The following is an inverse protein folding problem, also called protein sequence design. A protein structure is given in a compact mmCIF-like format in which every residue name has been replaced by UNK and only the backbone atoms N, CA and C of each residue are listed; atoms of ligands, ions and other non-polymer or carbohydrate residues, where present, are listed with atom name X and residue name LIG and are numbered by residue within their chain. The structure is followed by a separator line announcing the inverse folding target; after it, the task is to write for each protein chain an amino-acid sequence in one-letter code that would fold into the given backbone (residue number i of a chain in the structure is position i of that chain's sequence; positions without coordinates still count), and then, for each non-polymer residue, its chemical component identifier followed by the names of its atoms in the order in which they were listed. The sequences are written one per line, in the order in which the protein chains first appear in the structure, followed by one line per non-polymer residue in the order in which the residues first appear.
data_IF_038226732747
#
_entry.id   IF_038226732747
#
_cell.length_a   1.000
_cell.length_b   1.000
_cell.length_c   1.000
_cell.angle_alpha   90.00
_cell.angle_beta   90.00
_cell.angle_gamma   90.00
#
_symmetry.space_group_name_H-M   'P 1'
#
loop_
_entity.id
_entity.type
_entity.pdbx_description
1 polymer ?
#
# COMPACT_ATOMS: atom_id res chain seq x y z
N UNK A 1 8.70 -14.71 -22.99
CA UNK A 1 7.39 -14.95 -23.58
C UNK A 1 6.17 -15.11 -21.59
N UNK A 2 5.07 -14.84 -21.61
CA UNK A 2 4.55 -15.15 -20.42
C UNK A 2 3.84 -16.05 -20.43
N UNK A 3 4.11 -16.99 -19.36
CA UNK A 3 3.46 -18.47 -18.68
C UNK A 3 2.45 -18.51 -18.19
N UNK A 4 1.55 -19.38 -18.34
CA UNK A 4 0.41 -19.94 -18.02
C UNK A 4 0.53 -20.52 -16.05
N UNK A 5 0.13 -19.86 -15.45
CA UNK A 5 -0.11 -20.36 -14.22
C UNK A 5 -0.39 -21.63 -13.90
N UNK A 6 0.10 -22.10 -13.00
CA UNK A 6 -0.99 -23.36 -12.15
C UNK A 6 -2.15 -23.31 -11.96
N UNK A 7 -3.40 -24.09 -12.96
CA UNK A 7 -4.67 -23.80 -12.68
C UNK A 7 -4.87 -24.17 -10.84
N UNK A 8 -5.99 -23.12 -10.55
CA UNK A 8 -6.20 -23.07 -8.77
C UNK A 8 -7.59 -22.58 -9.42
N UNK A 9 -8.49 -22.64 -8.36
CA UNK A 9 -9.80 -22.50 -7.45
C UNK A 9 -9.48 -20.91 -6.75
N UNK A 10 -10.33 -19.76 -6.77
CA UNK A 10 -10.40 -19.24 -5.72
C UNK A 10 -11.72 -18.49 -5.31
N UNK A 11 -11.97 -18.83 -4.16
CA UNK A 11 -13.53 -18.26 -3.17
C UNK A 11 -12.73 -16.71 -2.37
N UNK A 12 -13.17 -15.52 -3.15
CA UNK A 12 -13.11 -13.98 -2.82
C UNK A 12 -14.13 -13.22 -3.27
N UNK A 13 -14.07 -12.18 -2.18
CA UNK A 13 -14.92 -11.29 -2.39
C UNK A 13 -14.11 -10.38 -3.72
N UNK A 14 -15.30 -9.51 -4.05
CA UNK A 14 -14.84 -8.49 -5.42
C UNK A 14 -14.77 -7.29 -5.38
N UNK A 15 -14.26 -6.34 -5.51
CA UNK A 15 -14.24 -4.96 -5.19
C UNK A 15 -15.70 -4.11 -5.69
N UNK A 16 -15.99 -4.81 -7.06
CA UNK A 16 -17.37 -4.35 -7.80
C UNK A 16 -17.50 -5.66 -8.94
N UNK A 17 -18.79 -5.75 -8.61
CA UNK A 17 -19.55 -6.56 -9.36
C UNK A 17 -19.37 -6.71 -11.00
N UNK A 18 -19.97 -4.88 -10.92
CA UNK A 18 -19.64 -4.60 -12.74
C UNK A 18 -18.65 -4.24 -13.26
N UNK A 19 -17.56 -3.81 -12.46
CA UNK A 19 -16.34 -2.95 -13.40
C UNK A 19 -15.25 -4.10 -12.69
N UNK A 20 -15.03 -4.60 -11.47
CA UNK A 20 -13.81 -5.83 -11.29
C UNK A 20 -14.46 -6.84 -10.36
N UNK A 21 -15.18 -8.12 -11.27
CA UNK A 21 -15.62 -8.92 -10.89
C UNK A 21 -14.61 -10.36 -10.76
N UNK A 22 -13.21 -10.04 -10.07
CA UNK A 22 -12.03 -10.48 -9.86
C UNK A 22 -11.52 -10.17 -8.81
N UNK A 23 -10.89 -11.27 -8.14
CA UNK A 23 -10.13 -10.99 -7.11
C UNK A 23 -8.84 -9.98 -7.09
N UNK A 24 -8.88 -9.24 -6.10
CA UNK A 24 -7.50 -8.56 -6.18
C UNK A 24 -6.86 -8.79 -4.65
N UNK A 25 -5.60 -8.75 -4.54
CA UNK A 25 -5.02 -8.96 -3.09
C UNK A 25 -5.28 -8.16 -1.80
N UNK A 26 -4.79 -7.03 -2.41
CA UNK A 26 -4.64 -5.86 -0.94
C UNK A 26 -6.31 -5.97 -0.97
N UNK A 27 -6.88 -5.52 -1.57
CA UNK A 27 -8.88 -5.45 -1.42
C UNK A 27 -9.03 -6.33 -0.72
N UNK A 28 -8.72 -7.59 -0.44
CA UNK A 28 -9.45 -8.79 0.22
C UNK A 28 -9.25 -8.89 1.31
N UNK A 29 -8.11 -8.13 1.88
CA UNK A 29 -7.74 -8.28 3.97
C UNK A 29 -9.05 -6.91 4.47
N UNK A 30 -9.35 -5.83 3.14
CA UNK A 30 -10.25 -5.03 3.94
C UNK A 30 -11.68 -5.56 3.53
N UNK A 31 -11.87 -6.74 2.91
CA UNK A 31 -13.01 -7.24 2.64
C UNK A 31 -13.52 -8.35 3.88
N UNK A 32 -12.31 -8.83 4.08
CA UNK A 32 -12.58 -9.99 5.01
C UNK A 32 -12.07 -9.33 6.66
N UNK A 33 -12.11 -8.03 6.93
CA UNK A 33 -12.32 -7.28 7.80
C UNK A 33 -13.51 -7.07 8.16
N UNK A 34 -14.67 -7.15 7.40
CA UNK A 34 -16.04 -6.98 7.47
C UNK A 34 -16.83 -8.75 7.63
N UNK A 35 -16.26 -9.05 6.82
CA UNK A 35 -16.92 -10.57 6.48
C UNK A 35 -16.37 -11.26 8.10
N UNK A 36 -15.27 -11.20 8.58
CA UNK A 36 -15.44 -11.89 9.79
C UNK A 36 -16.25 -11.34 10.97
N UNK A 37 -16.49 -10.45 10.84
CA UNK A 37 -17.82 -10.18 11.84
C UNK A 37 -19.25 -10.75 11.64
N UNK A 38 -18.91 -11.32 10.35
CA UNK A 38 -20.49 -11.59 10.37
C UNK A 38 -20.07 -13.72 10.20
N UNK A 39 -19.25 -13.94 9.70
CA UNK A 39 -18.90 -15.00 9.10
C UNK A 39 -17.36 -15.32 9.31
N UNK A 40 -16.92 -15.93 10.22
CA UNK A 40 -15.33 -16.07 10.30
C UNK A 40 -14.74 -17.26 9.27
N UNK A 41 -15.70 -18.20 9.20
CA UNK A 41 -15.78 -19.36 8.29
C UNK A 41 -15.43 -18.71 6.87
N UNK A 42 -16.29 -17.97 6.59
CA UNK A 42 -16.24 -17.70 4.93
C UNK A 42 -14.73 -17.17 5.17
N UNK A 43 -14.81 -16.22 6.07
CA UNK A 43 -13.38 -15.54 5.66
C UNK A 43 -11.81 -16.50 5.99
N UNK A 44 -11.90 -17.42 6.81
CA UNK A 44 -11.44 -18.64 6.92
C UNK A 44 -10.77 -19.54 5.32
N UNK A 45 -11.84 -19.48 4.84
CA UNK A 45 -12.21 -20.46 3.59
C UNK A 45 -11.50 -19.12 2.21
N UNK A 46 -11.96 -17.91 2.62
CA UNK A 46 -11.06 -17.05 1.40
C UNK A 46 -9.81 -16.69 1.67
N UNK A 47 -9.07 -16.87 3.01
CA UNK A 47 -7.82 -16.78 2.86
C UNK A 47 -6.81 -17.61 2.20
N UNK A 48 -7.60 -18.96 2.78
CA UNK A 48 -7.42 -20.01 2.60
C UNK A 48 -6.62 -20.54 1.09
N UNK A 49 -8.04 -20.15 0.32
CA UNK A 49 -7.74 -20.23 -1.43
C UNK A 49 -6.46 -19.00 -1.46
N UNK A 50 -6.51 -17.69 -1.30
CA UNK A 50 -5.33 -17.17 -1.63
C UNK A 50 -4.27 -17.37 -1.12
N UNK A 51 -3.81 -18.05 -0.18
CA UNK A 51 -2.67 -18.79 0.43
C UNK A 51 -2.59 -19.81 -0.82
N UNK A 52 -3.32 -20.62 -1.01
CA UNK A 52 -3.10 -21.65 -1.88
C UNK A 52 -2.51 -20.91 -3.31
N UNK A 53 -2.91 -20.02 -3.55
CA UNK A 53 -2.39 -19.38 -4.98
C UNK A 53 -0.77 -19.04 -4.71
N UNK A 54 -0.47 -19.31 -3.70
CA UNK A 54 1.56 -18.94 -4.09
C UNK A 54 2.42 -19.64 -4.68
N UNK A 55 3.01 -19.47 -5.65
CA UNK A 55 4.05 -19.91 -6.72
C UNK A 55 5.48 -20.55 -5.50
N UNK A 56 6.15 -21.14 -6.26
CA UNK A 56 7.43 -21.66 -5.95
C UNK A 56 8.17 -21.19 -5.21
N UNK A 57 8.23 -19.74 -5.67
CA UNK A 57 8.60 -18.28 -5.02
C UNK A 57 8.41 -17.85 -4.22
N UNK A 58 7.32 -18.16 -3.55
CA UNK A 58 6.57 -17.36 -2.45
C UNK A 58 5.78 -16.30 -3.21
N UNK A 59 5.35 -16.09 -4.28
CA UNK A 59 4.72 -14.91 -4.53
C UNK A 59 3.22 -15.44 -4.86
N UNK A 60 1.95 -14.12 -5.07
CA UNK A 60 0.69 -14.29 -4.83
C UNK A 60 0.62 -13.25 -6.16
N UNK A 61 -0.16 -13.26 -7.13
CA UNK A 61 -0.69 -12.68 -8.21
C UNK A 61 -1.34 -11.48 -7.39
N UNK A 62 -1.18 -9.92 -8.00
CA UNK A 62 -2.30 -8.86 -7.08
C UNK A 62 -3.62 -9.00 -7.68
N UNK A 63 -3.78 -9.25 -9.02
CA UNK A 63 -5.39 -9.34 -9.24
C UNK A 63 -5.38 -10.90 -10.46
N UNK A 64 -6.10 -11.25 -10.08
CA UNK A 64 -6.77 -13.28 -9.92
C UNK A 64 -7.33 -12.84 -11.55
N UNK A 65 -6.79 -13.35 -12.29
CA UNK A 65 -7.78 -13.20 -13.99
C UNK A 65 -8.04 -14.35 -14.41
N UNK A 66 -9.03 -15.34 -13.77
CA UNK A 66 -9.17 -16.67 -13.92
C UNK A 66 -10.31 -17.40 -14.63
N UNK A 67 -10.15 -17.69 -15.52
CA UNK A 67 -11.13 -18.15 -17.11
C UNK A 67 -11.37 -16.90 -17.64
N UNK A 68 -12.11 -17.90 -18.84
CA UNK A 68 -12.08 -16.38 -20.18
C UNK A 68 -13.48 -15.13 -19.90
N UNK A 69 -14.08 -15.49 -18.82
CA UNK A 69 -15.32 -14.75 -18.10
C UNK A 69 -14.18 -13.27 -17.25
N UNK A 70 -13.41 -13.50 -16.65
CA UNK A 70 -13.03 -12.93 -16.04
C UNK A 70 -11.78 -12.12 -16.53
N UNK A 71 -10.90 -12.62 -17.98
CA UNK A 71 -10.32 -12.34 -18.91
C UNK A 71 -11.00 -11.26 -20.06
N UNK A 72 -12.20 -11.44 -20.16
CA UNK A 72 -13.20 -10.72 -21.14
C UNK A 72 -13.01 -9.25 -20.73
N UNK A 73 -13.30 -9.08 -19.21
CA UNK A 73 -13.25 -7.84 -18.54
C UNK A 73 -11.64 -7.11 -18.22
N UNK A 74 -10.33 -7.86 -19.26
CA UNK A 74 -9.32 -7.11 -18.75
C UNK A 74 -8.75 -6.79 -20.15
N UNK A 75 -7.93 -5.07 -20.02
CA UNK A 75 -7.55 -5.18 -21.46
C UNK A 75 -6.19 -5.90 -21.17
N UNK A 76 -5.54 -6.34 -22.45
CA UNK A 76 -4.41 -7.44 -22.88
C UNK A 76 -3.27 -6.85 -21.94
N UNK A 77 -3.09 -6.36 -22.08
CA UNK A 77 -1.96 -5.54 -21.36
C UNK A 77 -1.70 -5.62 -19.50
N UNK A 78 -2.98 -5.53 -19.13
CA UNK A 78 -2.85 -6.27 -17.62
C UNK A 78 -3.29 -7.56 -17.12
N UNK A 79 -3.35 -7.97 -17.94
CA UNK A 79 -3.46 -9.97 -17.93
C UNK A 79 -2.41 -10.63 -17.45
N UNK A 80 -1.08 -10.19 -17.89
CA UNK A 80 0.01 -10.53 -17.51
C UNK A 80 0.66 -10.32 -16.33
N UNK A 81 0.60 -10.88 -14.95
CA UNK A 81 0.99 -10.44 -13.61
C UNK A 81 2.53 -10.63 -13.85
N UNK A 82 3.37 -10.08 -13.16
CA UNK A 82 4.69 -10.11 -13.05
C UNK A 82 5.46 -10.72 -11.73
N UNK A 83 5.71 -11.40 -11.36
CA UNK A 83 6.35 -12.39 -10.14
C UNK A 83 7.45 -11.53 -9.18
N UNK A 84 8.28 -10.50 -9.66
CA UNK A 84 8.91 -9.40 -8.98
C UNK A 84 7.65 -8.74 -8.02
N UNK A 85 6.81 -8.34 -8.67
CA UNK A 85 4.90 -7.03 -8.21
C UNK A 85 4.86 -7.69 -7.17
N UNK A 86 4.43 -7.10 -6.02
CA UNK A 86 4.18 -6.99 -5.11
C UNK A 86 2.88 -6.53 -4.83
N UNK A 87 2.06 -6.67 -3.50
CA UNK A 87 1.00 -6.00 -3.49
C UNK A 87 0.84 -5.67 -1.72
N UNK A 88 0.29 -4.35 -1.55
CA UNK A 88 0.03 -4.20 0.48
C UNK A 88 -0.41 -5.68 1.11
N UNK A 89 0.24 -6.44 1.63
CA UNK A 89 -0.25 -7.44 2.27
C UNK A 89 -1.80 -7.93 3.68
N UNK A 90 -2.32 -7.05 2.54
CA UNK A 90 -3.68 -6.70 3.61
C UNK A 90 -4.29 -8.35 4.43
N UNK A 91 -3.94 -9.57 4.20
CA UNK A 91 -4.19 -10.26 4.67
C UNK A 91 -4.13 -10.52 5.97
N UNK A 92 -2.61 -10.34 6.16
CA UNK A 92 -2.46 -9.94 7.92
C UNK A 92 -3.46 -9.19 8.65
N UNK A 93 -4.18 -7.96 8.05
CA UNK A 93 -5.01 -7.50 9.17
C UNK A 93 -6.34 -8.34 9.35
N UNK A 94 -7.20 -9.11 8.35
CA UNK A 94 -8.04 -9.91 8.77
C UNK A 94 -7.53 -11.21 9.55
N UNK A 95 -6.35 -12.12 9.70
CA UNK A 95 -5.31 -12.92 10.35
C UNK A 95 -5.33 -12.12 11.93
N UNK A 96 -4.72 -11.08 11.90
CA UNK A 96 -4.70 -10.32 13.33
C UNK A 96 -6.00 -10.34 13.57
N UNK A 97 -7.40 -9.92 12.88
CA UNK A 97 -8.91 -10.16 13.33
C UNK A 97 -9.15 -11.14 13.58
N UNK A 98 -8.92 -12.37 13.36
CA UNK A 98 -9.13 -13.75 13.76
C UNK A 98 -8.82 -14.02 14.77
N UNK A 99 -7.49 -13.68 15.15
CA UNK A 99 -6.33 -14.29 16.20
C UNK A 99 -7.11 -13.13 17.50
N UNK A 100 -7.07 -11.62 17.40
CA UNK A 100 -8.16 -10.56 18.59
C UNK A 100 -9.67 -11.67 18.88
N UNK A 101 -10.22 -12.24 17.73
CA UNK A 101 -11.13 -12.95 18.22
C UNK A 101 -11.08 -14.14 19.04
N UNK A 102 -10.18 -14.80 18.85
CA UNK A 102 -9.67 -15.39 19.29
C UNK A 102 -9.65 -15.95 20.92
N UNK A 103 -8.30 -15.21 21.20
CA UNK A 103 -8.06 -14.58 22.59
C UNK A 103 -8.89 -13.88 23.30
N UNK A 104 -9.89 -12.98 22.26
CA UNK A 104 -11.32 -12.41 23.09
C UNK A 104 -11.86 -13.68 23.90
N UNK A 105 -12.82 -14.41 22.82
CA UNK A 105 -13.41 -14.97 23.62
C UNK A 105 -13.40 -16.64 23.17
N UNK A 106 -12.24 -17.36 23.53
CA UNK A 106 -11.71 -18.74 23.36
C UNK A 106 -12.68 -19.50 23.24
N UNK A 107 -13.52 -19.70 24.54
CA UNK A 107 -14.96 -20.79 24.13
C UNK A 107 -15.75 -20.84 23.39
N UNK A 108 -15.84 -19.45 22.24
CA UNK A 108 -17.11 -19.63 21.56
C UNK A 108 -16.69 -20.33 20.32
N UNK A 109 -17.48 -21.24 19.72
CA UNK A 109 -17.10 -22.55 19.28
C UNK A 109 -16.77 -22.01 17.38
N UNK A 110 -17.70 -20.41 17.46
CA UNK A 110 -17.16 -20.18 16.00
C UNK A 110 -15.92 -19.58 15.36
N UNK A 111 -15.01 -19.54 16.94
CA UNK A 111 -13.79 -19.00 16.85
C UNK A 111 -12.60 -20.35 17.56
N UNK A 112 -12.94 -21.02 17.34
CA UNK A 112 -12.30 -22.42 18.09
C UNK A 112 -11.44 -23.10 16.81
N UNK A 113 -12.32 -23.04 15.34
CA UNK A 113 -11.14 -23.82 14.36
C UNK A 113 -9.93 -22.49 13.60
N UNK A 114 -10.35 -21.43 14.28
CA UNK A 114 -8.53 -20.68 14.21
C UNK A 114 -7.36 -21.12 14.03
N UNK A 115 -7.45 -21.56 15.24
CA UNK A 115 -5.95 -22.42 15.60
C UNK A 115 -5.75 -24.13 14.87
N UNK A 116 -6.65 -24.54 14.26
CA UNK A 116 -6.16 -25.15 13.33
C UNK A 116 -6.29 -24.95 12.02
N UNK A 117 -7.28 -23.89 11.34
CA UNK A 117 -6.63 -23.31 10.49
C UNK A 117 -5.42 -22.59 10.15
N UNK A 118 -4.83 -22.09 11.24
CA UNK A 118 -3.66 -21.44 11.21
C UNK A 118 -2.54 -21.79 11.56
N UNK A 119 -2.66 -23.12 11.68
CA UNK A 119 -1.72 -24.36 12.00
C UNK A 119 -1.29 -25.00 10.65
N UNK A 120 -2.43 -25.00 9.95
CA UNK A 120 -2.23 -25.05 8.33
C UNK A 120 -1.77 -24.82 7.28
N UNK A 121 -2.02 -23.01 7.73
CA UNK A 121 -2.13 -22.07 6.86
C UNK A 121 -0.36 -21.52 6.78
N UNK A 122 -0.06 -21.81 8.22
CA UNK A 122 1.56 -21.28 8.72
C UNK A 122 2.74 -21.48 7.58
N UNK A 123 2.95 -22.85 6.98
CA UNK A 123 3.60 -23.03 6.17
C UNK A 123 3.65 -21.98 5.19
N UNK A 124 2.87 -21.98 4.21
CA UNK A 124 2.62 -21.12 3.18
C UNK A 124 2.55 -19.90 3.05
N UNK A 125 2.20 -19.35 4.71
CA UNK A 125 2.31 -17.90 5.34
C UNK A 125 3.77 -17.82 5.39
N UNK A 126 4.76 -18.05 5.67
CA UNK A 126 6.05 -18.03 6.23
C UNK A 126 6.67 -18.07 4.78
N UNK A 127 6.36 -18.64 3.40
CA UNK A 127 7.00 -18.44 2.34
C UNK A 127 6.48 -17.53 1.55
N UNK A 128 5.72 -16.91 2.01
CA UNK A 128 4.58 -15.56 1.79
C UNK A 128 5.10 -13.86 2.07
N UNK A 129 6.19 -14.32 3.38
CA UNK A 129 6.11 -13.65 4.28
C UNK A 129 7.86 -13.43 4.15
N UNK A 130 9.04 -14.44 3.69
CA UNK A 130 9.52 -14.80 3.30
C UNK A 130 10.28 -14.24 1.83
N UNK A 131 9.20 -14.42 1.11
CA UNK A 131 9.10 -13.16 -0.41
C UNK A 131 9.49 -12.16 -0.50
N UNK A 132 8.37 -10.96 0.44
CA UNK A 132 8.35 -9.78 0.87
C UNK A 132 10.14 -9.52 0.89
N UNK A 133 10.60 -9.95 2.36
CA UNK A 133 12.12 -10.27 2.71
C UNK A 133 13.01 -9.74 2.05
N UNK A 134 12.82 -10.89 1.12
CA UNK A 134 13.60 -11.55 -0.06
C UNK A 134 13.67 -10.54 -1.22
N UNK A 135 12.58 -10.34 -1.90
CA UNK A 135 12.35 -9.50 -2.92
C UNK A 135 12.14 -8.22 -3.03
N UNK A 136 11.29 -7.68 -2.11
CA UNK A 136 11.11 -6.10 -2.03
C UNK A 136 11.90 -5.33 -0.98
N UNK A 137 13.19 -5.62 -0.62
CA UNK A 137 14.78 -4.87 -0.19
C UNK A 137 14.63 -3.74 -0.14
N UNK A 138 15.05 -2.56 0.05
CA UNK A 138 15.55 -1.60 0.09
C UNK A 138 16.85 -1.05 -0.23
N UNK A 139 17.55 -0.34 -0.56
CA UNK A 139 19.20 -0.08 -0.71
C UNK A 139 20.08 -0.06 0.49
N UNK A 140 19.41 0.26 1.79
CA UNK A 140 19.65 0.32 3.35
C UNK A 140 18.80 -0.70 3.96
N UNK A 141 19.75 -1.16 5.33
CA UNK A 141 18.76 -2.32 6.05
C UNK A 141 17.96 -1.87 6.44
N UNK A 142 16.96 -2.62 6.66
CA UNK A 142 15.57 -2.46 7.07
C UNK A 142 14.58 -1.72 6.56
N UNK A 143 15.34 -1.02 5.61
CA UNK A 143 14.28 -0.41 4.59
C UNK A 143 13.94 -0.93 2.79
N UNK A 144 12.58 -0.87 2.60
CA UNK A 144 11.76 -1.76 1.72
C UNK A 144 11.81 -0.71 0.64
N UNK A 145 11.35 -1.53 -0.60
CA UNK A 145 11.25 -0.69 -1.79
C UNK A 145 10.32 -1.36 -2.80
N UNK A 146 8.92 -1.42 -3.22
CA UNK A 146 8.10 -1.44 -3.91
C UNK A 146 8.52 -1.62 -5.60
N UNK A 147 9.01 -3.02 -5.88
CA UNK A 147 9.36 -3.27 -7.36
C UNK A 147 8.10 -3.06 -8.90
N UNK A 148 8.27 -2.75 -10.04
CA UNK A 148 7.17 -2.61 -10.91
C UNK A 148 6.62 -1.24 -10.76
N UNK A 149 7.45 -0.40 -10.56
CA UNK A 149 7.13 1.45 -10.82
C UNK A 149 7.60 1.33 -11.97
N UNK A 150 7.09 2.46 -13.02
CA UNK A 150 6.76 2.74 -14.16
C UNK A 150 8.09 3.57 -14.33
N UNK A 151 8.93 2.99 -15.52
CA UNK A 151 10.35 3.64 -15.87
C UNK A 151 10.26 4.56 -16.60
N UNK A 152 9.20 4.77 -17.33
CA UNK A 152 8.83 6.01 -18.65
C UNK A 152 8.71 7.15 -18.09
N UNK A 153 9.82 7.80 -17.87
CA UNK A 153 9.73 9.23 -17.36
C UNK A 153 9.46 10.24 -18.52
N UNK A 154 9.25 9.85 -19.22
CA UNK A 154 8.17 11.18 -20.61
C UNK A 154 6.90 10.64 -20.74
N UNK A 155 6.28 10.05 -20.54
CA UNK A 155 4.66 9.38 -20.65
C UNK A 155 4.31 10.08 -19.26
N UNK A 156 4.49 10.00 -18.21
CA UNK A 156 3.74 10.25 -16.95
C UNK A 156 4.22 11.44 -16.24
N UNK A 157 3.55 12.75 -15.41
CA UNK A 157 3.84 13.62 -14.91
C UNK A 157 4.67 12.90 -13.59
N UNK A 158 4.00 11.94 -12.66
CA UNK A 158 5.25 10.83 -11.91
C UNK A 158 4.92 9.38 -11.87
N UNK A 159 6.17 8.78 -12.36
CA UNK A 159 5.81 7.41 -12.92
C UNK A 159 4.65 6.74 -11.67
N UNK A 160 4.08 5.94 -11.72
CA UNK A 160 2.68 5.02 -11.17
C UNK A 160 3.52 3.91 -10.35
N UNK A 161 2.60 3.59 -9.04
CA UNK A 161 3.80 2.42 -8.46
C UNK A 161 2.19 1.58 -7.97
N UNK A 162 1.77 0.84 -8.97
CA UNK A 162 0.44 0.14 -9.47
C UNK A 162 0.44 -0.74 -7.66
N UNK A 163 2.08 -1.41 -7.80
CA UNK A 163 2.11 -2.68 -6.86
C UNK A 163 1.93 -2.22 -5.21
N UNK A 164 1.75 -0.61 -5.40
CA UNK A 164 1.36 -0.47 -3.88
C UNK A 164 -0.62 -0.16 -3.28
N UNK A 165 -0.54 -0.37 -4.23
CA UNK A 165 -2.28 -0.12 -4.27
C UNK A 165 -2.46 1.75 -4.61
N UNK A 166 -2.12 2.31 -4.52
CA UNK A 166 -1.77 3.41 -4.17
C UNK A 166 -1.49 4.29 -5.82
N UNK A 167 -1.95 3.65 -7.04
CA UNK A 167 -1.40 3.62 -8.36
C UNK A 167 -1.02 4.71 -8.58
N UNK A 168 -1.49 6.07 -8.36
CA UNK A 168 -0.32 7.71 -8.89
C UNK A 168 -0.53 8.44 -8.07
N UNK A 169 0.02 7.54 -6.81
CA UNK A 169 0.27 8.66 -5.48
C UNK A 169 1.61 9.38 -5.47
N UNK A 170 2.04 10.45 -5.73
CA UNK A 170 3.38 10.80 -6.09
C UNK A 170 4.45 10.27 -5.21
N UNK A 171 5.18 9.49 -5.64
CA UNK A 171 6.29 9.19 -5.27
C UNK A 171 7.72 10.32 -5.97
N UNK A 172 9.12 9.63 -5.65
CA UNK A 172 10.52 9.79 -6.34
C UNK A 172 9.96 10.47 -7.98
N UNK A 173 10.19 11.20 -8.27
CA UNK A 173 9.92 12.27 -9.66
C UNK A 173 10.53 10.86 -10.68
N UNK A 174 12.31 10.21 -10.25
CA UNK A 174 12.71 10.01 -11.52
C UNK A 174 13.06 8.38 -10.16
N UNK A 175 12.39 7.16 -10.87
CA UNK A 175 12.50 6.19 -10.12
C UNK A 175 13.88 5.77 -10.11
N UNK A 176 14.38 4.78 -9.34
CA UNK A 176 15.99 4.44 -9.18
C UNK A 176 16.11 3.34 -7.97
N UNK A 177 17.02 2.57 -7.69
CA UNK A 177 17.21 1.52 -7.12
C UNK A 177 17.40 2.36 -5.86
N UNK A 178 17.65 3.24 -5.25
CA UNK A 178 17.87 4.45 -4.25
C UNK A 178 16.89 4.51 -3.37
N UNK A 179 15.47 4.45 -4.07
CA UNK A 179 14.09 4.47 -3.43
C UNK A 179 13.86 3.94 -1.99
N UNK A 180 13.34 4.38 -1.08
CA UNK A 180 12.73 4.02 0.21
C UNK A 180 11.61 4.11 0.45
N UNK A 181 10.34 3.21 0.87
CA UNK A 181 9.38 3.65 0.87
C UNK A 181 8.70 3.08 2.16
N UNK A 182 8.03 3.94 2.67
CA UNK A 182 7.48 4.42 4.23
C UNK A 182 6.12 3.37 4.32
N UNK A 183 5.34 3.42 3.25
CA UNK A 183 4.17 2.61 3.58
C UNK A 183 4.86 0.85 3.08
N UNK A 184 5.72 0.74 2.69
CA UNK A 184 6.05 -1.15 2.63
C UNK A 184 6.66 -1.32 4.13
N UNK A 185 7.58 -0.78 4.45
CA UNK A 185 8.42 -0.55 5.87
C UNK A 185 7.17 -0.77 6.99
N UNK A 186 6.36 0.05 7.00
CA UNK A 186 4.96 0.15 8.24
C UNK A 186 4.37 -1.40 7.45
N UNK A 187 3.90 -1.80 6.35
CA UNK A 187 3.33 -3.08 6.00
C UNK A 187 3.91 -4.47 6.95
N UNK A 188 5.15 -4.17 6.18
CA UNK A 188 6.32 -5.38 6.73
C UNK A 188 6.42 -5.25 8.71
N UNK A 189 6.88 -3.80 9.33
CA UNK A 189 6.64 -3.63 10.46
C UNK A 189 4.92 -4.68 10.95
N UNK A 190 4.24 -4.49 10.42
CA UNK A 190 2.75 -4.76 10.79
C UNK A 190 2.68 -6.51 10.49
N UNK A 191 2.90 -7.07 9.70
CA UNK A 191 3.13 -8.60 8.89
C UNK A 191 3.83 -9.57 9.69
N UNK A 192 5.26 -8.74 10.12
CA UNK A 192 6.02 -9.17 11.61
C UNK A 192 5.70 -9.53 12.50
N UNK A 193 5.17 -8.88 13.34
CA UNK A 193 4.24 -8.47 14.59
C UNK A 193 2.91 -9.87 14.65
N UNK A 194 2.20 -9.84 13.31
CA UNK A 194 1.23 -10.75 13.27
C UNK A 194 1.92 -12.29 12.88
N UNK A 195 3.22 -12.04 12.02
CA UNK A 195 3.52 -13.35 11.96
C UNK A 195 4.41 -14.26 13.41
N UNK A 196 5.04 -13.19 14.44
CA UNK A 196 5.25 -13.77 15.98
C UNK A 196 4.11 -13.96 16.43
N UNK A 197 2.91 -13.58 16.83
CA UNK A 197 1.72 -13.77 17.01
C UNK A 197 1.27 -15.50 16.99
N UNK A 198 1.43 -15.41 15.52
CA UNK A 198 0.63 -16.76 14.90
C UNK A 198 1.80 -18.07 15.23
N UNK A 199 3.14 -17.64 15.03
CA UNK A 199 4.20 -18.07 15.67
C UNK A 199 4.04 -18.94 17.02
N UNK A 200 4.01 -17.84 18.12
CA UNK A 200 3.47 -18.27 19.56
C UNK A 200 2.25 -18.84 19.90
N UNK A 201 1.62 -18.30 18.99
CA UNK A 201 0.04 -19.34 19.22
C UNK A 201 -0.03 -20.95 19.01
N UNK A 202 0.93 -21.09 17.93
CA UNK A 202 1.25 -22.76 16.95
C UNK A 202 2.42 -23.33 18.25
N UNK A 203 3.10 -22.84 18.85
CA UNK A 203 4.26 -23.17 19.95
C UNK A 203 5.82 -23.67 18.61
N UNK A 204 5.62 -22.55 17.82
CA UNK A 204 6.63 -22.58 16.60
C UNK A 204 7.48 -20.95 17.00
N UNK A 205 9.01 -21.62 16.34
CA UNK A 205 9.90 -20.74 16.13
C UNK A 205 9.35 -19.39 15.74
N UNK A 206 9.25 -17.85 17.28
CA UNK A 206 8.63 -16.97 16.73
C UNK A 206 9.87 -15.69 16.51
N UNK A 207 11.08 -15.88 17.37
CA UNK A 207 12.13 -14.68 17.87
C UNK A 207 12.58 -14.04 16.23
N UNK A 208 12.69 -14.66 15.63
CA UNK A 208 13.15 -14.08 14.33
C UNK A 208 11.59 -12.86 13.72
N UNK A 209 10.96 -13.39 13.76
CA UNK A 209 9.99 -12.58 13.76
C UNK A 209 9.41 -11.16 15.04
N UNK A 210 9.23 -11.55 16.00
CA UNK A 210 9.92 -10.82 17.11
C UNK A 210 10.73 -9.97 17.06
N UNK A 211 11.88 -10.03 16.71
CA UNK A 211 13.36 -9.50 16.66
C UNK A 211 12.86 -8.30 14.62
N UNK A 212 12.45 -8.85 14.07
CA UNK A 212 11.86 -8.25 12.78
C UNK A 212 10.95 -7.17 13.36
N UNK A 213 10.01 -7.57 13.92
CA UNK A 213 9.04 -6.82 14.05
C UNK A 213 9.83 -5.52 15.17
N UNK A 214 10.25 -5.97 16.38
CA UNK A 214 10.64 -4.63 16.95
C UNK A 214 11.97 -4.11 16.35
N UNK A 215 12.39 -4.30 15.28
CA UNK A 215 13.72 -3.66 14.47
C UNK A 215 12.79 -2.28 13.63
N UNK A 216 11.56 -3.36 13.17
CA UNK A 216 10.85 -1.83 12.07
C UNK A 216 9.87 -1.32 12.89
N UNK A 217 9.46 -1.64 13.89
CA UNK A 217 8.42 -0.96 15.01
C UNK A 217 9.25 0.69 15.72
N UNK A 218 10.51 0.16 15.85
CA UNK A 218 11.44 1.15 16.67
C UNK A 218 11.72 2.27 15.55
N UNK A 219 10.96 3.40 16.37
CA UNK A 219 10.22 4.68 16.06
C UNK A 219 11.63 5.14 15.90
N UNK A 220 13.30 4.91 16.34
CA UNK A 220 14.22 5.88 16.09
C UNK A 220 15.22 5.61 14.64
N UNK A 221 14.88 4.05 14.35
CA UNK A 221 14.88 3.60 13.28
C UNK A 221 13.79 4.40 12.19
N UNK A 222 12.74 3.82 12.28
CA UNK A 222 12.07 4.47 11.66
C UNK A 222 12.10 5.89 10.91
N UNK A 223 12.38 6.86 12.29
CA UNK A 223 12.49 8.24 11.82
C UNK A 223 14.39 8.48 11.05
N UNK A 224 15.03 7.71 11.13
CA UNK A 224 16.27 7.97 10.49
C UNK A 224 16.28 7.79 8.78
N UNK A 225 15.07 6.55 8.84
CA UNK A 225 14.78 6.11 7.66
C UNK A 225 13.68 7.13 6.59
N UNK A 226 12.71 7.42 7.37
CA UNK A 226 12.03 7.82 6.67
C UNK A 226 11.29 9.61 7.56
N UNK A 227 12.35 10.01 8.33
CA UNK A 227 11.53 11.22 9.05
C UNK A 227 12.34 12.26 8.62
N UNK A 228 11.42 13.47 7.47
CA UNK A 228 11.96 14.58 7.27
C UNK A 228 11.37 15.64 8.21
N UNK A 229 12.51 16.57 9.08
CA UNK A 229 12.50 17.52 9.87
C UNK A 229 12.12 18.81 8.99
N UNK A 230 12.35 18.96 7.79
CA UNK A 230 12.24 19.69 6.74
C UNK A 230 10.50 19.84 6.72
N UNK A 231 9.91 18.42 6.64
CA UNK A 231 8.50 18.41 5.63
C UNK A 231 7.76 18.33 6.95
N UNK A 232 8.22 18.41 8.23
CA UNK A 232 7.63 17.63 9.36
C UNK A 232 6.84 16.40 9.14
N UNK A 233 6.95 15.29 8.42
CA UNK A 233 6.55 14.22 8.23
C UNK A 233 6.78 13.16 7.73
N UNK A 234 6.53 11.87 7.92
CA UNK A 234 6.94 10.72 7.04
C UNK A 234 7.06 10.85 5.65
N UNK A 235 8.36 10.36 5.08
CA UNK A 235 8.15 10.87 3.39
C UNK A 235 9.12 9.64 3.09
N UNK A 236 8.79 9.21 2.03
CA UNK A 236 9.63 8.69 1.01
C UNK A 236 10.59 9.00 0.64
N UNK A 237 11.93 8.46 0.23
CA UNK A 237 13.16 9.23 0.47
C UNK A 237 13.29 8.38 -1.33
N UNK A 238 14.43 9.50 -2.58
CA UNK A 238 14.70 8.86 -3.66
C UNK A 238 15.09 10.47 -4.51
N UNK A 239 15.41 9.88 -5.63
CA UNK A 239 15.61 11.00 -6.82
C UNK A 239 14.23 11.64 -7.04
N UNK A 240 14.47 12.69 -6.64
CA UNK A 240 13.06 13.86 -6.29
C UNK A 240 13.24 15.11 -6.58
N UNK A 241 12.79 15.83 -7.97
CA UNK A 241 12.54 16.63 -8.25
C UNK A 241 10.74 17.43 -8.18
N UNK A 242 10.29 18.43 -7.55
CA UNK A 242 8.99 18.77 -8.11
C UNK A 242 8.89 20.03 -9.27
N UNK A 243 9.74 20.35 -9.75
CA UNK A 243 10.39 21.05 -11.26
C UNK A 243 10.02 19.86 -12.21
N UNK A 244 8.94 19.54 -12.07
CA UNK A 244 8.01 18.76 -13.82
C UNK A 244 6.59 19.80 -13.54
N UNK A 245 6.55 18.99 -15.15
CA UNK A 245 5.24 19.51 -15.44
C UNK A 245 4.99 18.23 -16.72
N UNK A 246 3.28 18.76 -16.76
CA UNK A 246 3.13 17.92 -18.24
C UNK A 246 2.96 19.36 -19.73
N UNK A 247 3.83 19.62 -20.14
CA UNK A 247 3.87 20.29 -21.56
C UNK A 247 3.26 19.77 -23.19
N UNK A 248 2.70 20.55 -24.15
CA UNK A 248 2.67 19.88 -25.67
C UNK A 248 3.79 19.93 -25.76
N UNK A 249 3.87 19.06 -26.56
CA UNK A 249 4.90 18.89 -27.44
C UNK A 249 4.94 20.10 -28.91
N UNK A 250 6.35 20.34 -28.96
CA UNK A 250 6.42 21.24 -29.82
C UNK A 250 6.54 20.43 -31.72
N UNK A 251 5.61 20.37 -32.00
CA UNK A 251 5.11 20.00 -33.94
C UNK A 251 5.56 20.57 -34.32
N UNK A 252 6.53 21.01 -35.40
CA UNK A 252 6.94 21.43 -35.82
C UNK A 252 6.49 21.49 -37.86
N UNK A 253 5.57 22.43 -37.98
CA UNK A 253 5.27 21.88 -39.30
C UNK A 253 5.78 22.97 -40.23
N UNK A 254 6.35 22.61 -40.84
CA UNK A 254 7.29 23.84 -42.70
C UNK A 254 5.95 24.42 -43.19
N UNK A 255 6.71 25.47 -43.61
CA UNK A 255 5.41 26.75 -44.13
C UNK A 255 4.82 26.16 -45.59
N UNK A 256 3.88 25.99 -45.83
CA UNK A 256 3.30 25.59 -47.01
C UNK A 256 2.79 23.98 -46.70
N UNK A 257 2.63 23.59 -45.75
CA UNK A 257 2.45 22.17 -45.76
C UNK A 257 0.74 22.31 -44.71
N UNK A 258 -0.15 21.29 -45.57
CA UNK A 258 -1.13 20.85 -44.39
C UNK A 258 -1.33 20.24 -43.12
N UNK A 259 -1.84 21.09 -41.93
CA UNK A 259 -1.40 20.40 -40.72
C UNK A 259 -1.52 19.07 -39.92
N UNK A 260 -2.74 18.35 -40.82
CA UNK A 260 -3.42 17.00 -40.66
C UNK A 260 -2.25 15.99 -41.48
N UNK A 261 -1.22 16.44 -42.02
CA UNK A 261 -0.24 15.33 -42.17
C UNK A 261 0.84 15.39 -40.76
N UNK A 262 0.72 15.82 -39.77
CA UNK A 262 1.43 15.77 -38.78
C UNK A 262 0.99 15.05 -37.55
N UNK A 263 1.84 15.09 -36.90
CA UNK A 263 1.24 13.81 -36.01
C UNK A 263 0.80 15.04 -35.01
N UNK A 264 -0.48 14.81 -33.68
CA UNK A 264 -1.13 15.30 -33.26
C UNK A 264 -0.23 15.36 -31.85
N UNK A 265 -0.16 17.15 -31.48
CA UNK A 265 1.09 17.49 -30.46
C UNK A 265 0.51 16.45 -28.79
N UNK A 266 1.36 15.84 -28.36
CA UNK A 266 1.03 14.70 -27.16
C UNK A 266 1.44 15.64 -26.05
N UNK A 267 0.75 15.21 -24.91
CA UNK A 267 1.60 15.99 -23.84
C UNK A 267 2.79 15.35 -23.38
N UNK A 268 3.77 15.67 -23.29
CA UNK A 268 5.26 14.96 -22.74
C UNK A 268 5.21 15.68 -21.25
N UNK A 269 6.02 14.85 -20.71
CA UNK A 269 6.80 15.51 -19.24
C UNK A 269 7.90 16.68 -19.44
N UNK A 270 7.91 17.25 -18.74
CA UNK A 270 9.33 18.55 -19.25
C UNK A 270 9.92 18.80 -17.27
N UNK A 271 10.67 18.74 -17.50
CA UNK A 271 11.58 18.32 -16.46
C UNK A 271 12.89 19.96 -16.10
N UNK A 272 12.30 20.78 -15.44
CA UNK A 272 12.59 22.16 -15.55
C UNK A 272 13.88 22.21 -14.67
N UNK A 273 14.29 21.63 -13.72
CA UNK A 273 14.93 21.15 -12.45
C UNK A 273 15.56 19.92 -12.43
N UNK A 274 16.93 19.60 -12.22
CA UNK A 274 17.69 18.09 -12.27
C UNK A 274 17.11 17.68 -10.62
N UNK A 275 16.42 16.56 -10.80
CA UNK A 275 16.25 15.76 -9.39
C UNK A 275 17.56 15.24 -8.87
N UNK A 276 17.46 15.42 -7.61
CA UNK A 276 18.31 15.08 -6.45
C UNK A 276 17.57 13.58 -5.27
N UNK A 277 18.85 12.92 -4.62
CA UNK A 277 18.51 12.14 -3.91
C UNK A 277 18.06 13.10 -2.40
N UNK A 278 16.64 13.34 -2.31
CA UNK A 278 16.10 13.73 -0.99
C UNK A 278 14.93 13.26 -0.31
N UNK A 279 14.17 13.23 0.51
CA UNK A 279 12.60 13.57 0.88
C UNK A 279 12.06 13.48 -0.08
N UNK A 280 11.08 12.48 0.20
CA UNK A 280 9.98 13.53 -1.51
C UNK A 280 8.53 13.76 -0.79
N UNK A 281 8.52 15.30 -0.79
CA UNK A 281 7.34 16.06 -0.78
C UNK A 281 6.35 15.81 -0.84
N UNK A 282 5.26 14.79 -0.18
CA UNK A 282 4.25 14.21 -0.92
C UNK A 282 3.12 14.00 0.22
N UNK A 283 3.24 15.07 0.76
CA UNK A 283 2.07 14.56 2.44
C UNK A 283 0.78 14.35 2.20
N UNK A 284 0.26 12.76 2.41
CA UNK A 284 -0.64 12.43 2.07
C UNK A 284 -0.94 10.94 2.98
N UNK A 285 -1.77 10.14 2.41
CA UNK A 285 -2.03 8.63 3.14
C UNK A 285 -0.24 7.69 3.23
N UNK A 286 0.37 8.10 2.67
CA UNK A 286 1.80 7.53 2.26
C UNK A 286 2.14 8.12 4.06
N UNK A 287 2.63 9.16 4.21
CA UNK A 287 3.15 9.86 5.62
C UNK A 287 2.40 9.38 6.50
N UNK A 288 1.19 8.68 6.20
CA UNK A 288 0.52 8.94 7.87
C UNK A 288 0.64 6.97 7.86
N UNK A 289 1.03 6.60 7.31
CA UNK A 289 1.49 4.81 7.54
C UNK A 289 2.19 4.50 9.03
N UNK A 290 2.87 5.26 9.21
CA UNK A 290 3.17 4.70 10.75
C UNK A 290 2.13 4.92 12.11
N UNK A 291 1.33 6.21 11.82
CA UNK A 291 0.22 6.40 12.20
C UNK A 291 -1.06 4.84 12.18
N UNK A 292 -1.42 4.68 10.90
CA UNK A 292 -2.47 4.14 10.41
C UNK A 292 -2.32 2.79 10.56
N UNK A 293 -0.91 2.27 10.89
CA UNK A 293 -0.48 0.73 11.34
C UNK A 293 -0.53 0.72 12.77
N UNK A 294 -0.38 1.89 13.66
CA UNK A 294 0.07 1.81 15.08
C UNK A 294 1.23 1.55 15.48
N UNK A 295 2.41 1.68 14.47
CA UNK A 295 3.83 1.73 14.94
C UNK A 295 4.39 2.55 15.72
N UNK A 296 3.96 3.47 15.93
CA UNK A 296 4.21 4.78 16.61
C UNK A 296 3.80 4.62 18.04
N UNK A 297 5.35 5.27 19.38
CA UNK A 297 4.72 4.93 20.36
C UNK A 297 3.93 5.88 21.35
N UNK A 298 2.89 6.01 22.07
CA UNK A 298 1.82 7.10 22.16
C UNK A 298 2.84 8.18 22.82
N UNK A 299 3.77 7.96 22.92
CA UNK A 299 4.89 9.09 23.56
C UNK A 299 5.87 10.28 22.73
N UNK A 300 5.69 9.24 21.24
CA UNK A 300 6.29 9.71 20.16
C UNK A 300 5.58 11.38 19.40
N UNK A 301 6.58 12.34 19.59
CA UNK A 301 6.36 13.96 18.96
C UNK A 301 5.81 13.77 17.35
N UNK A 302 6.38 12.89 17.11
CA UNK A 302 5.65 12.90 16.02
C UNK A 302 4.13 12.72 15.23
N UNK A 303 3.42 12.18 16.48
CA UNK A 303 2.26 11.89 16.62
C UNK A 303 1.12 13.17 16.64
N UNK A 304 1.88 14.37 17.41
CA UNK A 304 1.08 15.51 16.73
C UNK A 304 1.36 16.21 15.90
N UNK A 305 1.87 16.40 14.91
CA UNK A 305 2.37 16.95 13.34
C UNK A 305 1.62 15.76 12.58
N UNK A 306 1.40 14.70 12.77
CA UNK A 306 0.36 13.94 12.23
C UNK A 306 -1.08 14.12 12.50
N UNK A 307 -1.62 14.37 13.49
CA UNK A 307 -2.61 14.93 14.22
C UNK A 307 -2.51 16.06 13.41
N UNK A 308 -2.18 17.24 13.62
CA UNK A 308 -2.92 18.46 13.04
C UNK A 308 -2.83 18.45 11.88
N UNK A 309 -1.69 18.10 11.15
CA UNK A 309 -2.42 17.91 9.23
C UNK A 309 -3.58 17.39 8.88
N UNK A 310 -4.32 16.18 9.73
CA UNK A 310 -4.87 15.37 9.96
C UNK A 310 -6.02 16.23 10.00
N UNK A 311 -5.63 17.04 10.94
CA UNK A 311 -7.40 18.10 11.46
C UNK A 311 -7.26 19.62 10.38
N UNK A 312 -6.68 19.60 9.34
CA UNK A 312 -5.90 20.90 8.74
C UNK A 312 -6.68 20.78 7.66
N UNK A 313 -7.56 21.56 7.41
CA UNK A 313 -8.67 21.94 5.92
C UNK A 313 -8.04 22.21 5.02
N UNK A 314 -6.75 23.20 4.90
CA UNK A 314 -5.80 23.19 3.95
C UNK A 314 -4.92 22.26 3.58
N UNK A 315 -4.65 20.98 4.24
CA UNK A 315 -4.12 19.95 3.98
C UNK A 315 -4.95 18.61 3.62
N UNK A 316 -5.20 17.53 5.03
CA UNK A 316 -6.13 16.81 4.47
C UNK A 316 -7.11 16.32 5.06
N UNK A 317 -7.63 17.58 6.08
CA UNK A 317 -9.34 17.60 6.66
C UNK A 317 -10.12 17.60 5.27
N UNK A 318 -11.68 17.26 4.88
CA UNK A 318 -12.44 17.43 4.34
C UNK A 318 -13.34 17.09 5.48
N UNK A 319 -15.21 17.43 4.99
CA UNK A 319 -15.85 17.49 6.05
C UNK A 319 -16.82 15.59 5.70
N UNK A 320 -15.92 14.96 4.85
CA UNK A 320 -16.37 13.91 4.26
C UNK A 320 -15.64 12.80 4.24
N UNK A 321 -13.99 13.36 4.99
CA UNK A 321 -12.85 12.30 5.33
C UNK A 321 -11.89 12.84 4.75
N UNK A 322 -10.71 12.10 5.15
CA UNK A 322 -9.30 12.38 4.76
C UNK A 322 -8.89 12.60 2.85
N UNK A 323 -8.50 13.60 2.96
CA UNK A 323 -7.85 13.28 1.37
C UNK A 323 -6.49 12.52 1.32
N UNK A 324 -6.46 11.96 0.02
CA UNK A 324 -5.17 10.86 -0.42
C UNK A 324 -4.18 11.86 -0.08
N UNK A 325 -4.13 12.62 -0.86
CA UNK A 325 -2.58 14.33 -0.60
C UNK A 325 -3.34 15.27 -0.37
N UNK A 326 -2.65 15.88 0.99
CA UNK A 326 -2.67 17.54 0.81
C UNK A 326 -3.41 18.00 -0.26
N UNK A 327 -3.89 19.12 -0.18
CA UNK A 327 -4.67 20.08 -1.15
C UNK A 327 -3.59 21.05 -1.21
N UNK A 328 -2.80 21.24 -0.36
CA UNK A 328 -1.49 22.31 -0.82
C UNK A 328 -0.38 21.97 -1.57
N UNK A 329 -0.27 20.07 -1.60
CA UNK A 329 0.25 19.57 -2.59
C UNK A 329 0.40 19.71 -4.27
N UNK A 330 1.62 20.03 -4.79
CA UNK A 330 1.33 20.37 -6.41
C UNK A 330 0.82 19.28 -6.84
N UNK A 331 0.73 18.00 -6.81
CA UNK A 331 -0.16 17.07 -7.38
C UNK A 331 -1.76 17.11 -7.08
N UNK A 332 -1.75 18.12 -6.14
CA UNK A 332 -3.59 17.65 -5.71
C UNK A 332 -4.18 18.08 -7.53
N UNK A 333 -5.15 17.16 -7.51
CA UNK A 333 -5.97 16.86 -8.58
C UNK A 333 -4.98 16.76 -9.92
N UNK A 334 -3.97 16.64 -10.10
CA UNK A 334 -3.17 16.34 -11.36
C UNK A 334 -3.23 15.48 -12.06
N UNK A 335 -3.87 15.28 -13.09
CA UNK A 335 -3.86 13.88 -14.02
C UNK A 335 -2.08 13.65 -14.18
N UNK A 336 -2.24 12.16 -14.58
CA UNK A 336 -0.76 11.84 -14.42
C UNK A 336 -0.59 11.88 -16.17
N UNK A 337 -1.25 11.90 -16.81
CA UNK A 337 -1.23 11.99 -18.12
C UNK A 337 -2.40 12.46 -18.66
N UNK A 338 -2.97 12.72 -20.13
CA UNK A 338 -3.69 13.48 -21.33
C UNK A 338 -5.23 12.46 -20.53
N UNK A 339 -4.99 11.40 -20.13
CA UNK A 339 -6.19 10.21 -20.08
C UNK A 339 -6.24 9.58 -18.45
N UNK A 340 -4.90 9.86 -17.80
CA UNK A 340 -4.96 9.18 -16.61
C UNK A 340 -5.52 10.51 -15.64
N UNK A 341 -7.06 10.28 -14.95
CA UNK A 341 -7.09 11.21 -13.98
C UNK A 341 -6.73 11.12 -12.77
N UNK A 342 -6.81 12.06 -11.65
CA UNK A 342 -6.29 11.73 -10.57
C UNK A 342 -6.78 10.67 -9.79
N UNK A 343 -6.22 9.89 -9.13
CA UNK A 343 -6.89 8.70 -8.16
C UNK A 343 -6.63 9.09 -6.74
N UNK A 344 -5.69 8.86 -6.45
CA UNK A 344 -4.77 8.71 -5.17
C UNK A 344 -4.17 10.10 -4.94
N UNK A 345 -4.56 11.40 -5.68
CA UNK A 345 -4.17 13.07 -5.68
C UNK A 345 -4.98 13.89 -5.11
N UNK A 346 -5.87 13.08 -4.09
CA UNK A 346 -7.21 13.98 -3.59
C UNK A 346 -8.16 13.84 -3.39
N UNK A 347 -8.74 11.82 -3.80
CA UNK A 347 -9.89 11.32 -3.74
C UNK A 347 -9.97 10.70 -2.37
N UNK A 348 -11.47 10.61 -1.61
CA UNK A 348 -11.42 9.99 -0.20
C UNK A 348 -11.40 8.76 -0.41
N UNK A 349 -10.68 7.51 0.20
CA UNK A 349 -10.70 6.57 0.44
C UNK A 349 -11.17 5.92 1.58
N UNK A 350 -12.42 4.99 1.46
CA UNK A 350 -12.49 4.46 2.89
C UNK A 350 -11.80 3.52 3.75
N UNK A 351 -10.95 2.22 2.78
CA UNK A 351 -10.32 1.78 3.12
C UNK A 351 -9.07 2.46 3.97
N UNK A 352 -8.28 3.08 3.28
CA UNK A 352 -7.25 4.13 4.54
C UNK A 352 -8.22 5.32 5.39
N UNK A 353 -9.23 5.88 5.48
CA UNK A 353 -9.63 6.35 6.22
C UNK A 353 -10.61 5.86 7.44
N UNK A 354 -10.65 3.99 7.31
CA UNK A 354 -10.77 3.19 7.83
C UNK A 354 -9.78 2.75 9.22
N UNK A 355 -8.56 2.63 8.85
CA UNK A 355 -7.16 2.91 9.46
C UNK A 355 -7.04 3.84 10.02
N UNK A 356 -7.63 5.14 9.89
CA UNK A 356 -7.15 6.29 10.36
C UNK A 356 -7.88 6.41 11.38
N UNK A 357 -9.77 6.17 11.24
CA UNK A 357 -10.50 6.01 12.28
C UNK A 357 -9.73 4.79 13.53
N UNK A 358 -9.45 3.69 13.56
CA UNK A 358 -8.70 2.73 13.81
C UNK A 358 -7.63 3.15 14.58
N UNK A 359 -6.56 3.84 13.97
CA UNK A 359 -5.25 3.95 14.63
C UNK A 359 -5.92 5.40 16.07
N UNK A 360 -6.90 6.49 15.37
CA UNK A 360 -7.46 7.11 16.72
C UNK A 360 -8.16 6.68 17.68
N UNK A 361 -8.87 5.77 17.40
CA UNK A 361 -9.79 4.81 18.36
C UNK A 361 -7.85 3.93 19.77
N UNK A 362 -7.14 3.71 18.91
CA UNK A 362 -5.83 3.09 19.70
C UNK A 362 -5.40 4.22 20.57
N UNK A 363 -5.19 5.57 19.65
CA UNK A 363 -4.35 6.18 20.15
C UNK A 363 -5.16 6.99 21.68
N UNK A 364 -6.31 7.72 21.11
CA UNK A 364 -7.56 7.88 22.33
C UNK A 364 -7.50 6.74 23.29
N UNK A 365 -7.30 6.18 23.49
CA UNK A 365 -7.65 4.60 24.60
C UNK A 365 -6.30 4.15 24.96
N UNK A 366 -5.04 4.78 24.88
CA UNK A 366 -3.72 4.57 24.74
C UNK A 366 -2.72 5.89 25.66
N UNK A 367 -2.39 5.39 26.89
CA UNK A 367 -1.94 6.80 27.99
C UNK A 367 -0.88 7.29 27.41
N UNK A 368 -0.66 8.50 27.00
CA UNK A 368 0.42 9.04 26.01
C UNK A 368 -0.37 10.75 26.39
N UNK A 369 0.80 11.57 25.85
CA UNK A 369 1.07 13.20 25.81
C UNK A 369 -0.21 13.68 24.23
N UNK A 370 -0.41 12.56 23.59
CA UNK A 370 -1.45 12.98 22.51
C UNK A 370 -2.90 12.63 22.43
N UNK A 371 -3.47 11.57 23.59
CA UNK A 371 -4.47 10.77 23.86
C UNK A 371 -5.45 11.82 23.51
N UNK A 372 -5.59 13.34 24.38
CA UNK A 372 -6.99 13.98 24.13
C UNK A 372 -6.90 14.60 22.72
N UNK A 373 -5.83 14.71 21.92
CA UNK A 373 -5.50 15.23 20.66
C UNK A 373 -6.47 14.08 19.68
N UNK A 374 -5.71 13.38 19.68
CA UNK A 374 -6.61 11.56 19.20
C UNK A 374 -8.15 11.74 19.35
N UNK A 375 -8.39 11.57 20.19
CA UNK A 375 -10.15 11.64 20.99
C UNK A 375 -10.95 12.47 20.17
N UNK A 376 -10.22 14.04 19.99
CA UNK A 376 -10.93 15.23 19.52
C UNK A 376 -11.14 15.40 18.13
N UNK A 377 -10.45 14.40 17.06
CA UNK A 377 -10.52 14.45 16.12
C UNK A 377 -11.38 13.09 15.25
#
# INVERSE_FOLDING_TARGET
YPLLYPEGALFTAVPSRSFFPRGFLWDEGFHQLLLSKWDPQVTRESIAHWIDLINMEGWIPREQILGDEARSKVPAEFVVQRNENANPPTLFLALQKLIEQLNSNPEKATFQPTLPFLRRLFPRLKTWFEWYNTTQTGPLPNSYRWRGRDKDTNLFLNPKTLTSGLDDYPRASHPSAEERHVDLHCWMALSSGIMASIARLLGEPHQDYELTHHVLSDNDKLNELHWSDQLNAFSDFGNHTQAVSLQQEKVYVPPGQPRHQFPVARLVRSVRRAPKLQFVNALGYVSLFPFLLQILTPDSPKLEHILRDMRDSNKLWTPYGLRSISKSDPMYMKRNTEHDAPYWRGPIWININYLAVRALHHYSNTEGPYQEMAAAL
#
